data_IF_303272322238
#
_entry.id   IF_303272322238
#
_cell.length_a   1.000
_cell.length_b   1.000
_cell.length_c   1.000
_cell.angle_alpha   90.00
_cell.angle_beta   90.00
_cell.angle_gamma   90.00
#
_symmetry.space_group_name_H-M   'P 1'
#
loop_
_entity.id
_entity.type
_entity.pdbx_description
1 polymer ?
#
# COMPACT_ATOMS: atom_id res chain seq x y z
N UNK A 1 6.31 6.90 -4.88
CA UNK A 1 6.70 5.72 -4.60
C UNK A 1 5.74 4.62 -4.36
N UNK A 2 5.86 3.57 -5.08
CA UNK A 2 4.48 2.85 -5.58
C UNK A 2 4.80 2.01 -4.92
N UNK A 3 3.24 1.74 -4.21
CA UNK A 3 3.01 0.13 -3.54
C UNK A 3 2.28 -0.60 -3.86
N UNK A 4 2.82 -2.01 -3.89
CA UNK A 4 2.03 -2.94 -4.93
C UNK A 4 1.25 -3.73 -3.86
N UNK A 5 0.99 -4.85 -4.65
CA UNK A 5 0.37 -6.21 -4.08
C UNK A 5 1.08 -6.73 -3.38
N UNK A 6 2.35 -6.75 -3.86
CA UNK A 6 3.81 -7.30 -2.84
C UNK A 6 3.79 -6.70 -1.35
N UNK A 7 3.98 -5.79 -1.55
CA UNK A 7 4.60 -4.71 -0.54
C UNK A 7 2.80 -4.76 0.85
N UNK A 8 1.65 -4.52 0.13
CA UNK A 8 0.36 -4.72 0.74
C UNK A 8 0.38 -5.95 1.74
N UNK A 9 0.97 -7.33 0.98
CA UNK A 9 0.85 -8.69 1.37
C UNK A 9 2.06 -9.05 2.02
N UNK A 10 3.34 -8.19 1.88
CA UNK A 10 4.48 -8.52 2.79
C UNK A 10 3.95 -7.48 4.44
N UNK A 11 3.25 -6.31 4.19
CA UNK A 11 2.62 -6.10 5.37
C UNK A 11 1.51 -6.62 6.68
N UNK A 12 1.36 -7.61 6.10
CA UNK A 12 0.27 -8.35 6.52
C UNK A 12 -0.97 -8.05 5.57
N UNK A 13 -1.42 -7.43 4.80
CA UNK A 13 -2.41 -7.09 4.60
C UNK A 13 -3.29 -8.05 3.38
N UNK A 14 -4.43 -8.44 3.87
CA UNK A 14 -5.12 -9.52 2.48
C UNK A 14 -5.94 -8.21 1.26
N UNK A 15 -5.89 -9.59 0.65
CA UNK A 15 -6.81 -8.56 -0.85
C UNK A 15 -8.65 -8.27 -0.44
N UNK A 16 -8.87 -9.12 0.29
CA UNK A 16 -10.48 -8.59 0.89
C UNK A 16 -10.42 -7.40 1.81
N UNK A 17 -9.45 -7.49 2.59
CA UNK A 17 -8.88 -6.09 3.58
C UNK A 17 -8.47 -4.77 2.54
N UNK A 18 -7.75 -4.68 1.50
CA UNK A 18 -7.33 -4.00 1.14
C UNK A 18 -8.45 -3.39 -0.60
N UNK A 19 -9.77 -4.44 -0.89
CA UNK A 19 -11.22 -3.63 -1.06
C UNK A 19 -11.85 -2.62 -0.04
N UNK A 20 -12.22 -3.60 0.90
CA UNK A 20 -12.63 -2.87 2.05
C UNK A 20 -12.01 -1.35 2.54
N UNK A 21 -10.62 -1.47 2.57
CA UNK A 21 -10.11 -0.03 2.64
C UNK A 21 -10.22 0.99 1.83
N UNK A 22 -10.19 0.09 -0.04
CA UNK A 22 -9.79 0.91 -0.63
C UNK A 22 -11.89 2.01 -0.86
N UNK A 23 -13.00 1.27 -0.42
CA UNK A 23 -14.37 1.48 -0.05
C UNK A 23 -14.35 2.23 0.91
N UNK A 24 -13.78 2.31 1.82
CA UNK A 24 -14.01 2.83 2.95
C UNK A 24 -13.65 4.42 2.86
N UNK A 25 -12.12 4.37 2.41
CA UNK A 25 -11.38 5.73 1.93
C UNK A 25 -11.78 6.29 0.76
N UNK A 26 -13.01 5.71 -0.13
CA UNK A 26 -12.90 6.74 -1.55
C UNK A 26 -11.81 6.38 -2.43
N UNK A 27 -10.65 5.24 -2.21
CA UNK A 27 -9.59 4.81 -3.06
C UNK A 27 -10.11 4.13 -4.40
N UNK A 28 -9.26 4.91 -5.23
CA UNK A 28 -9.72 4.03 -6.73
C UNK A 28 -9.04 2.85 -7.05
N UNK A 29 -9.52 1.75 -6.48
CA UNK A 29 -9.17 0.36 -6.56
C UNK A 29 -8.83 -0.22 -7.93
N UNK A 30 -9.48 0.41 -9.19
CA UNK A 30 -9.62 0.31 -10.64
C UNK A 30 -8.08 0.81 -11.03
N UNK A 31 -7.95 1.95 -10.41
CA UNK A 31 -6.78 2.74 -10.70
C UNK A 31 -5.34 2.12 -10.37
N UNK A 32 -5.58 1.39 -9.05
CA UNK A 32 -4.90 0.99 -8.34
C UNK A 32 -4.35 -1.10 -9.16
N UNK A 33 -5.14 -1.16 -9.62
CA UNK A 33 -5.19 -2.27 -10.45
C UNK A 33 -4.56 -2.41 -12.06
N UNK A 34 -5.01 -1.05 -12.61
CA UNK A 34 -4.38 -0.69 -13.89
C UNK A 34 -3.10 -0.10 -13.71
N UNK A 35 -2.62 0.38 -12.76
CA UNK A 35 -1.41 1.17 -12.37
C UNK A 35 -0.07 0.05 -12.02
N UNK A 36 -1.02 -0.92 -11.01
CA UNK A 36 -0.17 -2.11 -10.85
C UNK A 36 0.29 -1.57 -8.81
N UNK A 37 -0.30 -0.45 -8.53
CA UNK A 37 -0.19 -0.54 -6.92
C UNK A 37 -0.95 1.36 -7.30
N UNK A 38 -0.52 2.01 -5.73
CA UNK A 38 -0.78 2.84 -5.58
C UNK A 38 0.09 4.01 -5.00
N UNK A 39 0.16 5.20 -5.55
CA UNK A 39 1.15 6.21 -4.39
C UNK A 39 1.14 6.11 -2.59
N UNK A 40 2.08 5.57 -2.43
CA UNK A 40 2.60 5.83 -0.75
C UNK A 40 2.55 7.08 0.25
N UNK A 41 2.54 7.99 -0.93
CA UNK A 41 1.87 9.15 -0.23
C UNK A 41 0.10 9.40 0.12
N UNK A 42 -0.70 8.82 -1.18
CA UNK A 42 -2.13 8.58 -1.29
C UNK A 42 -2.48 7.74 -0.05
N UNK A 43 -1.97 6.53 -0.12
CA UNK A 43 -1.82 5.50 1.51
C UNK A 43 -1.49 6.44 2.58
N UNK A 44 -0.52 6.19 2.53
CA UNK A 44 -0.20 7.30 3.84
C UNK A 44 -1.53 8.46 4.84
N UNK A 45 -1.31 8.80 3.36
CA UNK A 45 -2.72 10.36 3.75
C UNK A 45 -3.94 9.79 4.12
N UNK A 46 -4.38 8.34 4.28
CA UNK A 46 -5.56 7.87 4.69
C UNK A 46 -5.62 8.27 6.01
N UNK A 47 -4.55 8.04 6.77
CA UNK A 47 -4.52 8.03 7.93
C UNK A 47 -4.41 7.16 9.08
N UNK A 48 -4.27 5.82 8.03
CA UNK A 48 -4.87 4.58 8.65
C UNK A 48 -3.53 3.84 9.23
N UNK A 49 -3.55 3.16 10.48
CA UNK A 49 -2.76 2.38 11.09
C UNK A 49 -1.72 1.75 10.10
N UNK A 50 -2.59 0.87 9.48
CA UNK A 50 -2.28 -0.23 8.53
C UNK A 50 -1.21 -0.04 7.16
N UNK A 51 -2.81 1.00 6.58
CA UNK A 51 -1.54 1.73 5.47
C UNK A 51 0.08 2.48 5.42
N UNK A 52 0.21 3.05 6.72
CA UNK A 52 1.24 3.54 7.13
C UNK A 52 2.31 2.74 7.60
N UNK A 53 1.95 1.52 8.35
CA UNK A 53 3.04 0.98 8.34
C UNK A 53 3.12 -0.45 7.01
N UNK A 54 2.47 -0.44 6.31
CA UNK A 54 2.54 -1.13 4.56
C UNK A 54 3.76 -0.30 3.88
N UNK A 55 3.19 0.93 4.15
CA UNK A 55 4.42 2.57 3.03
C UNK A 55 5.83 2.32 3.75
N UNK A 56 5.89 2.32 5.50
CA UNK A 56 7.18 1.97 6.11
C UNK A 56 7.83 0.46 5.77
N UNK A 57 6.94 -0.68 5.18
CA UNK A 57 7.94 -1.58 5.05
C UNK A 57 7.96 -1.24 3.72
N UNK A 58 7.25 -1.43 2.59
CA UNK A 58 7.57 -1.10 1.29
C UNK A 58 9.13 -0.20 1.29
N UNK A 59 9.02 1.09 1.82
CA UNK A 59 10.61 1.94 2.03
C UNK A 59 11.87 1.18 2.51
N UNK A 60 11.55 0.28 3.70
CA UNK A 60 12.41 -0.39 3.85
C UNK A 60 12.84 -1.33 3.05
N UNK A 61 12.04 -2.18 2.55
CA UNK A 61 12.59 -3.14 1.03
C UNK A 61 13.03 -2.68 0.07
N UNK A 62 12.58 -1.15 0.05
CA UNK A 62 13.41 -0.99 -1.59
C UNK A 62 14.62 0.14 -1.06
N UNK A 63 15.14 0.18 0.24
CA UNK A 63 16.33 0.46 0.04
C UNK A 63 17.56 -0.82 -0.17
N UNK A 64 17.83 -1.00 -0.71
CA UNK A 64 18.86 -2.42 -1.24
C UNK A 64 19.80 -2.17 0.36
N UNK A 65 20.02 -3.12 1.32
CA UNK A 65 21.00 -3.07 2.32
C UNK A 65 22.08 -2.63 1.70
N UNK A 66 22.84 -1.85 1.43
CA UNK A 66 24.15 -1.40 1.17
C UNK A 66 24.89 -2.60 1.75
N UNK A 67 24.99 -3.71 2.45
CA UNK A 67 26.86 -3.73 2.86
C UNK A 67 27.43 -4.65 1.75
#
# INVERSE_FOLDING_TARGET
MLITMEDIRAGGGCAPGLRAFFARYGLDLKAFIRDGGIDAELLAGTGDALAIKIVRLAQSKSEPEAN
#
